data_IF_148943391953
#
_entry.id   IF_148943391953
#
_cell.length_a   1.000
_cell.length_b   1.000
_cell.length_c   1.000
_cell.angle_alpha   90.00
_cell.angle_beta   90.00
_cell.angle_gamma   90.00
#
_symmetry.space_group_name_H-M   'P 1'
#
loop_
_entity.id
_entity.type
_entity.pdbx_description
1 polymer ?
#
# COMPACT_ATOMS: atom_id res chain seq x y z
N UNK A 1 21.01 17.31 9.73
CA UNK A 1 21.37 16.02 9.06
C UNK A 1 20.35 15.06 8.51
N UNK A 2 20.53 15.08 7.16
CA UNK A 2 19.45 14.28 6.68
C UNK A 2 19.38 13.22 6.07
N UNK A 3 19.12 12.13 7.06
CA UNK A 3 18.54 10.74 6.96
C UNK A 3 19.14 10.65 5.49
N UNK A 4 20.29 9.52 5.44
CA UNK A 4 20.42 8.90 3.57
C UNK A 4 19.60 7.89 3.28
N UNK A 5 18.17 7.85 2.78
CA UNK A 5 17.41 6.54 2.23
C UNK A 5 18.46 5.93 1.43
N UNK A 6 19.02 4.81 1.85
CA UNK A 6 19.52 4.03 0.80
C UNK A 6 17.92 3.48 -0.13
N UNK A 7 18.81 3.86 -1.42
CA UNK A 7 17.98 3.49 -2.69
C UNK A 7 18.07 1.99 -3.12
N UNK A 8 18.96 1.38 -2.37
CA UNK A 8 19.15 -0.06 -2.49
C UNK A 8 18.74 -0.82 -1.29
N UNK A 9 17.31 -2.02 -1.39
CA UNK A 9 17.78 -2.96 0.02
C UNK A 9 18.30 -3.27 0.36
N UNK A 10 18.91 -3.65 1.40
CA UNK A 10 19.76 -4.35 1.72
C UNK A 10 19.74 -5.97 1.24
N UNK A 11 20.94 -6.67 1.26
CA UNK A 11 20.29 -8.14 0.76
C UNK A 11 19.84 -8.87 1.83
N UNK A 12 19.76 -8.86 3.04
CA UNK A 12 18.53 -9.73 3.91
C UNK A 12 17.21 -9.63 3.15
N UNK A 13 16.57 -8.28 3.01
CA UNK A 13 15.28 -8.05 2.00
C UNK A 13 15.37 -8.90 1.19
N UNK A 14 15.89 -8.30 0.21
CA UNK A 14 15.94 -9.22 -1.40
C UNK A 14 16.56 -10.72 -0.75
N UNK A 15 16.97 -11.31 -0.41
CA UNK A 15 17.00 -12.76 -0.17
C UNK A 15 15.52 -13.35 0.84
N UNK A 16 14.78 -12.45 1.69
CA UNK A 16 13.36 -12.54 2.24
C UNK A 16 12.41 -12.60 1.01
N UNK A 17 12.81 -11.64 -0.06
CA UNK A 17 12.17 -11.62 -1.49
C UNK A 17 12.03 -12.61 -2.38
N UNK A 18 13.53 -13.16 -2.74
CA UNK A 18 13.36 -14.25 -3.13
C UNK A 18 12.74 -15.45 -2.68
N UNK A 19 13.04 -15.70 -1.46
CA UNK A 19 12.51 -16.95 -0.57
C UNK A 19 10.92 -16.76 -0.88
N UNK A 20 10.15 -16.07 -0.53
CA UNK A 20 8.74 -16.01 -0.92
C UNK A 20 8.13 -15.85 -1.98
N UNK A 21 9.32 -14.90 -3.33
CA UNK A 21 8.77 -15.49 -4.22
C UNK A 21 8.76 -16.85 -5.45
N UNK A 22 10.30 -17.35 -4.74
CA UNK A 22 10.61 -18.91 -5.04
C UNK A 22 11.18 -19.72 -3.89
N UNK A 23 10.46 -20.24 -2.90
CA UNK A 23 11.28 -21.31 -2.45
C UNK A 23 11.58 -22.81 -2.72
N UNK A 24 13.06 -22.31 -1.36
CA UNK A 24 14.01 -22.45 -2.22
C UNK A 24 15.12 -23.10 -3.09
N UNK A 25 14.51 -21.10 -4.25
CA UNK A 25 15.55 -20.45 -5.11
C UNK A 25 16.65 -20.28 -3.85
N UNK A 26 17.73 -20.15 -4.60
CA UNK A 26 18.99 -19.19 -4.33
C UNK A 26 19.29 -18.00 -5.52
N UNK A 27 19.48 -17.21 -4.76
CA UNK A 27 19.91 -15.63 -5.78
C UNK A 27 21.37 -16.36 -6.36
N UNK A 28 22.08 -16.95 -6.44
CA UNK A 28 23.00 -18.20 -7.29
C UNK A 28 22.58 -18.30 -8.20
N UNK A 29 21.03 -19.11 -8.27
CA UNK A 29 20.97 -20.43 -9.02
C UNK A 29 20.30 -20.10 -10.46
N UNK A 30 19.90 -19.11 -10.47
CA UNK A 30 19.01 -18.51 -11.86
C UNK A 30 17.62 -19.74 -12.14
N UNK A 31 17.07 -20.53 -10.87
CA UNK A 31 15.99 -21.27 -10.85
C UNK A 31 14.82 -20.40 -11.06
N UNK A 32 15.14 -18.94 -11.31
CA UNK A 32 13.48 -18.17 -11.40
C UNK A 32 12.65 -18.33 -12.52
N UNK A 33 11.58 -18.42 -12.11
CA UNK A 33 10.32 -18.59 -13.14
C UNK A 33 9.89 -16.88 -13.09
N UNK A 34 9.27 -16.73 -14.53
CA UNK A 34 8.31 -15.65 -14.51
C UNK A 34 7.95 -14.70 -14.23
N UNK A 35 6.90 -16.14 -12.95
CA UNK A 35 6.01 -15.29 -11.95
C UNK A 35 6.86 -14.62 -11.01
N UNK A 36 7.81 -15.29 -10.48
CA UNK A 36 8.33 -15.28 -8.90
C UNK A 36 9.56 -14.21 -9.65
N UNK A 37 10.10 -13.00 -10.89
CA UNK A 37 10.58 -12.18 -11.12
C UNK A 37 9.68 -11.14 -11.41
N UNK A 38 8.19 -11.26 -11.99
CA UNK A 38 7.22 -10.25 -12.11
C UNK A 38 6.78 -10.06 -10.01
N UNK A 39 6.90 -10.69 -8.95
CA UNK A 39 7.06 -10.83 -7.45
C UNK A 39 8.25 -9.97 -7.02
N UNK A 40 9.57 -10.38 -7.64
CA UNK A 40 10.53 -9.50 -7.18
C UNK A 40 10.72 -8.55 -7.58
N UNK A 41 9.91 -7.99 -8.92
CA UNK A 41 10.08 -6.64 -9.82
C UNK A 41 9.46 -5.96 -8.76
N UNK A 42 8.07 -5.98 -8.64
CA UNK A 42 7.00 -5.75 -8.02
C UNK A 42 7.46 -4.91 -6.62
N UNK A 43 8.06 -6.31 -5.79
CA UNK A 43 8.25 -5.78 -4.54
C UNK A 43 9.93 -4.71 -4.49
N UNK A 44 10.53 -5.02 -5.43
CA UNK A 44 11.37 -3.58 -5.53
C UNK A 44 11.03 -2.63 -5.89
N UNK A 45 9.86 -2.31 -6.90
CA UNK A 45 9.04 -0.83 -7.26
C UNK A 45 8.48 -0.69 -6.09
N UNK A 46 8.00 -1.29 -5.25
CA UNK A 46 7.14 -0.82 -3.81
C UNK A 46 8.21 -0.21 -3.09
N UNK A 47 9.07 -1.12 -2.63
CA UNK A 47 10.27 -0.67 -1.50
C UNK A 47 10.86 0.87 -2.59
N UNK A 48 11.37 0.78 -3.29
CA UNK A 48 11.90 2.23 -4.10
C UNK A 48 11.18 2.91 -3.90
N UNK A 49 9.41 2.96 -4.11
CA UNK A 49 8.36 4.26 -3.87
C UNK A 49 8.35 4.38 -2.82
N UNK A 50 8.35 3.77 -1.16
CA UNK A 50 8.27 3.73 -0.31
C UNK A 50 9.41 4.39 -0.04
N UNK A 51 10.62 4.31 -0.01
CA UNK A 51 11.71 5.13 0.32
C UNK A 51 11.92 6.26 0.08
N UNK A 52 11.74 6.52 -1.53
CA UNK A 52 11.62 7.96 -1.83
C UNK A 52 10.16 8.76 -1.42
N UNK A 53 8.92 8.07 -1.10
CA UNK A 53 8.39 8.42 -0.22
C UNK A 53 8.37 9.73 0.84
N UNK A 54 9.10 8.74 2.07
CA UNK A 54 9.49 9.09 3.22
C UNK A 54 10.73 9.56 3.22
N UNK A 55 11.41 9.87 2.10
CA UNK A 55 12.38 10.61 1.64
C UNK A 55 11.93 12.35 1.27
N UNK A 56 11.08 12.71 1.06
CA UNK A 56 10.08 13.98 0.45
C UNK A 56 9.15 14.08 1.56
N UNK A 57 8.41 13.37 2.23
CA UNK A 57 8.09 13.99 3.51
C UNK A 57 9.03 14.05 4.92
N UNK A 58 10.33 13.16 4.85
CA UNK A 58 11.13 14.27 5.64
C UNK A 58 11.65 15.46 5.36
N UNK A 59 12.22 16.49 4.00
CA UNK A 59 12.08 16.89 3.59
C UNK A 59 11.36 18.19 3.83
N UNK A 60 10.14 17.62 3.55
CA UNK A 60 8.80 18.91 4.11
C UNK A 60 8.82 18.77 5.50
N UNK A 61 9.00 17.93 6.34
CA UNK A 61 9.20 18.05 7.90
C UNK A 61 10.15 19.23 8.71
N UNK A 62 10.83 19.66 7.67
CA UNK A 62 11.99 20.45 8.43
C UNK A 62 11.64 21.99 8.63
N UNK A 63 11.73 22.50 9.92
CA UNK A 63 11.24 23.35 10.69
C UNK A 63 11.21 24.48 9.64
N UNK A 64 12.65 25.20 8.63
CA UNK A 64 12.39 26.22 8.19
C UNK A 64 11.62 25.61 6.91
N UNK A 65 11.07 24.90 6.03
CA UNK A 65 10.52 24.58 5.21
C UNK A 65 8.70 25.17 5.87
N UNK A 66 8.47 24.80 6.81
CA UNK A 66 7.22 25.79 7.55
C UNK A 66 7.33 26.62 7.35
N UNK A 67 6.98 27.05 6.01
CA UNK A 67 6.81 29.01 6.48
C UNK A 67 5.66 29.19 7.43
N UNK A 68 5.98 29.97 8.05
CA UNK A 68 5.62 30.69 8.91
C UNK A 68 4.27 31.94 8.76
N UNK A 69 3.79 31.67 7.14
CA UNK A 69 2.54 31.77 6.34
C UNK A 69 1.99 31.15 6.55
N UNK A 70 0.42 31.18 7.44
CA UNK A 70 -0.08 30.27 8.33
C UNK A 70 -1.32 29.64 6.71
N UNK A 71 -0.96 28.91 5.53
CA UNK A 71 -1.35 28.56 4.65
C UNK A 71 -0.52 27.28 4.19
N UNK A 72 -0.32 26.10 4.80
CA UNK A 72 -1.22 24.67 4.22
C UNK A 72 -0.44 24.13 3.33
N UNK A 73 0.84 24.50 2.67
CA UNK A 73 1.48 24.25 1.57
C UNK A 73 1.81 22.53 1.34
N UNK A 74 2.09 21.68 2.53
CA UNK A 74 2.47 20.46 2.29
C UNK A 74 2.74 19.94 3.36
N UNK A 75 1.71 19.72 4.55
CA UNK A 75 1.78 18.51 5.33
C UNK A 75 2.20 17.17 4.85
N UNK A 76 3.62 16.54 5.44
CA UNK A 76 3.95 15.15 4.81
C UNK A 76 3.15 14.12 5.36
N UNK A 77 1.61 14.16 5.65
CA UNK A 77 0.85 13.38 6.23
C UNK A 77 -0.24 13.54 5.00
N UNK A 78 -0.38 14.58 4.34
CA UNK A 78 -1.30 14.73 3.35
C UNK A 78 -0.61 13.93 1.43
N UNK A 79 0.51 14.16 2.03
CA UNK A 79 1.37 13.50 0.93
C UNK A 79 1.31 12.40 1.02
N UNK A 80 1.83 11.60 2.00
CA UNK A 80 1.55 10.14 2.33
C UNK A 80 0.32 9.30 2.01
N UNK A 81 -1.06 10.15 2.41
CA UNK A 81 -2.52 9.60 2.32
C UNK A 81 -2.21 9.73 0.80
N UNK A 82 -2.14 10.69 -0.13
CA UNK A 82 -1.97 11.21 -1.56
C UNK A 82 -1.23 9.71 -2.04
N UNK A 83 -0.27 9.22 -1.75
CA UNK A 83 0.73 8.69 -2.85
C UNK A 83 0.43 7.03 -1.73
N UNK A 84 -0.38 6.53 -0.40
CA UNK A 84 -0.85 5.87 0.05
C UNK A 84 -1.84 5.36 0.17
N UNK A 85 -2.69 5.93 -0.27
CA UNK A 85 -4.42 6.10 -0.25
C UNK A 85 -4.76 4.44 0.62
N UNK A 86 -5.31 4.70 1.60
CA UNK A 86 -5.96 3.21 2.09
C UNK A 86 -6.79 2.95 1.42
N UNK A 87 -6.50 1.24 0.98
CA UNK A 87 -7.43 0.52 0.45
C UNK A 87 -8.81 0.32 1.17
N UNK A 88 -10.25 0.78 0.52
CA UNK A 88 -11.24 1.30 0.88
C UNK A 88 -11.26 -0.09 2.09
N UNK A 89 -12.05 0.19 3.10
CA UNK A 89 -12.43 -0.14 4.69
C UNK A 89 -13.06 -1.35 3.86
N UNK A 90 -13.56 -2.27 4.74
CA UNK A 90 -13.81 -3.65 4.55
C UNK A 90 -15.19 -3.55 4.12
N UNK A 91 -15.93 -2.61 4.89
CA UNK A 91 -17.24 -1.79 5.22
C UNK A 91 -17.64 -1.21 3.42
N UNK A 92 -16.86 -0.86 3.18
CA UNK A 92 -16.75 0.31 1.44
C UNK A 92 -16.92 -1.40 0.33
N UNK A 93 -15.86 -2.04 0.86
CA UNK A 93 -15.65 -3.35 0.15
C UNK A 93 -16.86 -3.68 0.09
N UNK A 94 -17.48 -4.10 0.78
CA UNK A 94 -18.43 -4.99 1.00
C UNK A 94 -19.49 -4.47 0.65
N UNK A 95 -19.86 -3.15 0.57
CA UNK A 95 -21.43 -2.50 0.20
C UNK A 95 -21.16 -2.32 -1.28
N UNK A 96 -19.90 -2.23 -1.83
CA UNK A 96 -20.10 -2.51 -3.66
C UNK A 96 -19.89 -3.44 -3.95
N UNK A 97 -19.53 -4.78 -3.32
CA UNK A 97 -20.11 -5.86 -3.61
C UNK A 97 -21.73 -5.93 -3.37
N UNK A 98 -22.23 -5.57 -2.38
CA UNK A 98 -23.76 -5.64 -2.38
C UNK A 98 -24.58 -5.02 -3.49
N UNK A 99 -24.51 -3.80 -3.77
CA UNK A 99 -24.74 -3.55 -5.08
C UNK A 99 -25.12 -4.02 -6.23
N UNK A 100 -23.36 -4.73 -6.54
CA UNK A 100 -23.34 -6.11 -7.43
C UNK A 100 -24.31 -7.34 -7.00
N UNK A 101 -24.21 -7.39 -5.85
CA UNK A 101 -25.54 -8.28 -5.61
C UNK A 101 -26.89 -8.43 -5.88
N UNK A 102 -27.31 -6.65 -5.39
CA UNK A 102 -28.40 -6.38 -6.02
C UNK A 102 -28.76 -6.39 -7.36
N UNK A 103 -27.97 -6.34 -8.44
CA UNK A 103 -28.18 -6.44 -9.94
C UNK A 103 -28.53 -7.34 -9.65
N UNK A 104 -28.69 -8.72 -9.31
CA UNK A 104 -28.86 -10.24 -9.60
C UNK A 104 -30.02 -11.07 -8.41
N UNK A 105 -30.05 -10.27 -7.22
CA UNK A 105 -31.27 -10.48 -6.20
C UNK A 105 -31.44 -9.96 -6.16
N UNK A 106 -33.37 -9.49 -6.07
CA UNK A 106 -33.72 -8.39 -4.73
C UNK A 106 -34.51 -9.19 -3.99
N UNK A 107 -33.86 -10.31 -3.59
CA UNK A 107 -34.89 -11.22 -2.52
C UNK A 107 -34.41 -10.84 -0.71
N UNK A 108 -35.00 -10.21 -0.55
CA UNK A 108 -35.46 -9.31 1.15
C UNK A 108 -34.35 -10.06 2.24
N UNK A 109 -35.01 -11.71 2.14
CA UNK A 109 -33.86 -12.29 3.19
C UNK A 109 -32.47 -12.36 2.85
N UNK A 110 -31.74 -12.40 1.82
CA UNK A 110 -30.49 -12.24 1.49
C UNK A 110 -30.17 -10.50 1.60
N UNK A 111 -30.36 -9.97 1.09
CA UNK A 111 -30.19 -8.49 0.97
C UNK A 111 -30.33 -7.44 2.60
N UNK A 112 -31.00 -7.83 3.21
CA UNK A 112 -31.42 -7.56 4.80
C UNK A 112 -30.79 -7.48 5.62
N UNK A 113 -30.18 -9.04 5.70
CA UNK A 113 -29.26 -9.28 7.10
C UNK A 113 -27.51 -8.52 6.13
N UNK A 114 -27.47 -9.22 4.94
CA UNK A 114 -26.37 -8.95 5.11
C UNK A 114 -26.28 -6.92 4.86
N UNK A 115 -26.96 -5.89 4.10
CA UNK A 115 -26.67 -4.82 4.43
C UNK A 115 -26.41 -4.34 6.22
N UNK A 116 -27.00 -5.22 6.59
CA UNK A 116 -27.39 -5.19 8.34
C UNK A 116 -25.84 -5.19 8.92
N UNK A 117 -25.02 -6.27 8.54
CA UNK A 117 -23.78 -6.51 9.05
C UNK A 117 -22.80 -5.74 8.17
N UNK A 118 -22.76 -4.98 7.14
CA UNK A 118 -22.20 -4.37 6.83
C UNK A 118 -22.26 -2.89 7.33
N UNK A 119 -23.65 -2.47 7.60
CA UNK A 119 -24.00 -0.89 8.50
C UNK A 119 -22.88 -1.38 10.04
N UNK A 120 -22.98 -2.65 10.67
CA UNK A 120 -22.03 -2.41 11.71
C UNK A 120 -20.64 -2.76 11.61
N UNK A 121 -20.05 -2.87 10.41
CA UNK A 121 -18.69 -3.12 10.74
C UNK A 121 -18.01 -1.32 10.92
N UNK A 122 -16.96 -1.21 11.17
CA UNK A 122 -16.11 -0.06 11.49
C UNK A 122 -15.62 0.39 10.06
N UNK A 123 -15.59 1.64 10.06
CA UNK A 123 -14.38 2.31 8.43
C UNK A 123 -13.53 1.81 8.61
#
# INVERSE_FOLDING_TARGET
MTNYHSLTPPLELIEQWVDEACPGCRLSNYDFTGESIDILATRAAQWGANQELEACCEWLDIPNNRSDRGDGWLMPDRLRRARRPKPPSLKEQGLTAMELLKQRTTDPNIIEPLSRALDALPE
#
